data_IF_970588506628
#
_entry.id   IF_970588506628
#
_cell.length_a   1.000
_cell.length_b   1.000
_cell.length_c   1.000
_cell.angle_alpha   90.00
_cell.angle_beta   90.00
_cell.angle_gamma   90.00
#
_symmetry.space_group_name_H-M   'P 1'
#
loop_
_entity.id
_entity.type
_entity.pdbx_description
1 polymer ?
#
# COMPACT_ATOMS: atom_id res chain seq x y z
N UNK A 1 7.01 -21.59 7.27
CA UNK A 1 5.98 -22.04 7.44
C UNK A 1 5.85 -22.84 5.95
N UNK A 2 4.95 -23.30 5.99
CA UNK A 2 4.38 -24.48 4.77
C UNK A 2 2.81 -23.78 3.80
N UNK A 3 2.75 -23.79 2.65
CA UNK A 3 1.10 -24.00 2.29
C UNK A 3 0.93 -24.84 1.48
N UNK A 4 -0.05 -25.47 1.91
CA UNK A 4 -0.64 -26.86 0.88
C UNK A 4 -1.60 -26.61 0.11
N UNK A 5 -1.15 -25.32 -1.19
CA UNK A 5 -1.74 -25.20 -2.39
C UNK A 5 -1.23 -24.74 -3.04
N UNK A 6 -1.61 -25.46 -4.71
CA UNK A 6 -0.89 -25.31 -5.97
C UNK A 6 -1.54 -23.90 -6.64
N UNK A 7 -1.21 -22.90 -7.11
CA UNK A 7 -1.76 -21.72 -7.68
C UNK A 7 -0.95 -20.73 -8.33
N UNK A 8 -1.08 -20.19 -9.36
CA UNK A 8 -0.25 -19.48 -10.40
C UNK A 8 -0.81 -18.23 -9.82
N UNK A 9 0.30 -16.84 -10.51
CA UNK A 9 -0.32 -15.19 -9.94
C UNK A 9 -1.76 -15.28 -11.05
N UNK A 10 -3.02 -14.35 -9.82
CA UNK A 10 -3.79 -14.45 -10.60
C UNK A 10 -4.86 -15.47 -9.75
N UNK A 11 -4.96 -16.21 -9.64
CA UNK A 11 -5.48 -17.49 -9.08
C UNK A 11 -5.75 -17.20 -8.01
N UNK A 12 -7.70 -17.11 -7.37
CA UNK A 12 -8.51 -17.18 -6.46
C UNK A 12 -8.51 -18.68 -5.46
N UNK A 13 -7.01 -18.58 -4.35
CA UNK A 13 -6.52 -19.88 -3.77
C UNK A 13 -7.78 -19.46 -2.07
N UNK A 14 -8.57 -19.96 -1.99
CA UNK A 14 -9.60 -20.16 -0.55
C UNK A 14 -9.42 -21.50 0.27
N UNK A 15 -9.18 -22.79 -0.45
CA UNK A 15 -8.72 -23.61 0.84
C UNK A 15 -7.20 -23.81 1.13
N UNK A 16 -6.12 -22.69 1.17
CA UNK A 16 -5.07 -22.99 1.50
C UNK A 16 -4.89 -23.31 2.83
N UNK A 17 -4.58 -24.14 3.31
CA UNK A 17 -4.19 -24.68 4.95
C UNK A 17 -2.54 -23.66 5.09
N UNK A 18 -2.39 -23.19 6.15
CA UNK A 18 -1.46 -22.72 7.02
C UNK A 18 -1.19 -23.90 8.20
N UNK A 19 0.67 -24.20 7.77
CA UNK A 19 0.96 -25.10 8.88
C UNK A 19 1.71 -24.10 9.79
N UNK A 20 2.35 -24.58 11.38
CA UNK A 20 2.82 -24.12 11.96
C UNK A 20 2.71 -22.26 12.32
N UNK A 21 1.59 -21.66 12.33
CA UNK A 21 0.66 -20.27 12.48
C UNK A 21 -0.23 -20.83 13.72
N UNK A 22 0.16 -20.03 14.47
CA UNK A 22 -1.09 -19.15 15.13
C UNK A 22 -2.30 -18.33 14.31
N UNK A 23 -3.99 -19.10 14.04
CA UNK A 23 -4.29 -18.46 13.39
C UNK A 23 -4.80 -17.36 14.32
N UNK A 24 -5.17 -16.77 15.37
CA UNK A 24 -5.03 -15.44 15.95
C UNK A 24 -3.76 -14.71 15.50
N UNK A 25 -2.89 -14.65 15.38
CA UNK A 25 -2.02 -14.00 14.31
C UNK A 25 -1.62 -13.42 12.98
N UNK A 26 -2.72 -14.23 12.39
CA UNK A 26 -3.18 -13.61 10.88
C UNK A 26 -4.64 -12.77 11.12
N UNK A 27 -4.40 -11.33 10.32
CA UNK A 27 -5.60 -10.68 10.08
C UNK A 27 -6.04 -10.63 8.56
N UNK A 28 -6.96 -9.70 8.54
CA UNK A 28 -7.34 -9.43 7.30
C UNK A 28 -6.36 -8.28 6.98
N UNK A 29 -6.11 -8.21 5.71
CA UNK A 29 -4.89 -7.66 5.61
C UNK A 29 -3.45 -8.48 5.49
N UNK A 30 -3.20 -9.18 6.11
CA UNK A 30 -1.99 -10.11 5.96
C UNK A 30 -1.35 -10.68 4.52
N UNK A 31 -0.81 -10.39 4.16
CA UNK A 31 0.16 -10.95 2.72
C UNK A 31 1.32 -12.25 3.04
N UNK A 32 0.87 -13.08 2.71
CA UNK A 32 1.80 -14.22 2.33
C UNK A 32 2.82 -14.19 1.05
N UNK A 33 3.95 -13.70 1.84
CA UNK A 33 5.48 -13.50 1.04
C UNK A 33 6.49 -14.96 0.82
N UNK A 34 7.41 -14.36 -0.25
CA UNK A 34 8.02 -16.03 -0.11
C UNK A 34 9.07 -15.93 0.93
N UNK A 35 9.38 -16.98 1.40
CA UNK A 35 10.37 -17.13 2.50
C UNK A 35 11.73 -17.18 1.87
N UNK A 36 12.16 -17.42 0.89
CA UNK A 36 13.29 -18.31 0.21
C UNK A 36 14.48 -16.65 0.66
N UNK A 37 15.25 -17.58 0.95
CA UNK A 37 16.75 -16.29 1.20
C UNK A 37 17.41 -15.27 0.31
N UNK A 38 17.06 -15.64 -1.11
CA UNK A 38 16.79 -14.56 -2.37
C UNK A 38 15.85 -14.07 -2.52
N UNK A 39 14.97 -14.06 -1.70
CA UNK A 39 13.75 -13.35 -2.12
C UNK A 39 13.49 -12.35 -0.99
N UNK A 40 13.31 -11.03 -1.57
CA UNK A 40 13.28 -9.61 -0.49
C UNK A 40 11.26 -9.91 0.00
N UNK A 41 11.83 -10.28 1.21
CA UNK A 41 9.87 -10.01 2.23
C UNK A 41 9.26 -8.95 1.84
N UNK A 42 8.16 -8.83 1.91
CA UNK A 42 7.38 -7.81 1.58
C UNK A 42 7.86 -7.01 2.96
N UNK A 43 8.18 -5.62 1.88
CA UNK A 43 8.51 -4.42 3.55
C UNK A 43 7.28 -4.03 3.93
N UNK A 44 7.24 -3.65 4.67
CA UNK A 44 5.76 -3.34 6.05
C UNK A 44 6.10 -2.11 6.74
N UNK A 45 5.78 -0.72 6.50
CA UNK A 45 5.81 0.47 7.08
C UNK A 45 4.68 1.16 7.31
N UNK A 46 4.96 1.94 8.33
CA UNK A 46 3.57 2.90 8.60
C UNK A 46 3.71 3.89 7.89
N UNK A 47 5.06 4.41 6.90
CA UNK A 47 4.89 5.42 6.68
C UNK A 47 5.33 5.51 5.03
N UNK A 48 4.26 5.73 4.37
CA UNK A 48 4.57 5.15 2.66
C UNK A 48 4.49 7.36 2.08
N UNK A 49 5.37 7.25 1.34
CA UNK A 49 5.26 8.49 0.06
C UNK A 49 4.81 8.19 -1.28
N UNK A 50 3.75 7.99 -1.15
CA UNK A 50 2.54 7.97 -2.32
C UNK A 50 2.74 9.29 -3.56
N UNK A 51 2.46 8.92 -4.46
CA UNK A 51 1.95 9.82 -5.47
C UNK A 51 0.40 10.26 -5.53
N UNK A 52 -0.57 10.60 -5.50
CA UNK A 52 -2.36 10.76 -4.88
C UNK A 52 -2.75 11.41 -6.27
N UNK A 53 -3.60 11.67 -6.89
CA UNK A 53 -4.64 12.08 -7.79
C UNK A 53 -5.95 11.94 -6.59
N UNK A 54 -6.17 12.88 -6.79
CA UNK A 54 -7.30 13.39 -6.20
C UNK A 54 -8.58 13.43 -7.01
N UNK A 55 -9.67 13.55 -6.83
CA UNK A 55 -10.91 13.21 -7.63
C UNK A 55 -11.68 14.12 -6.77
N UNK A 56 -12.93 14.65 -7.51
CA UNK A 56 -13.66 15.55 -7.26
C UNK A 56 -14.28 15.97 -5.86
N UNK A 57 -13.79 16.58 -5.04
CA UNK A 57 -14.25 16.13 -3.85
C UNK A 57 -14.83 17.60 -2.89
N UNK A 58 -15.71 17.78 -2.40
CA UNK A 58 -16.48 18.67 -1.80
C UNK A 58 -15.87 19.47 -0.61
N UNK A 59 -14.33 18.38 0.21
CA UNK A 59 -14.00 18.85 1.05
C UNK A 59 -12.53 18.72 0.98
N UNK A 60 -11.61 20.04 0.56
CA UNK A 60 -10.29 19.77 0.93
C UNK A 60 -9.49 19.08 1.23
N UNK A 61 -8.20 18.32 0.85
CA UNK A 61 -7.33 17.33 1.55
C UNK A 61 -6.22 18.28 2.45
N UNK A 62 -6.07 18.55 3.36
CA UNK A 62 -5.27 19.63 4.43
C UNK A 62 -4.28 18.36 5.31
N UNK A 63 -2.92 18.95 5.61
CA UNK A 63 -2.28 18.36 6.48
C UNK A 63 -2.88 18.01 7.93
N UNK A 64 -2.78 16.66 8.08
CA UNK A 64 -3.05 16.20 9.50
C UNK A 64 -4.33 15.86 8.90
N UNK A 65 -5.00 15.45 8.22
CA UNK A 65 -6.36 15.17 7.71
C UNK A 65 -6.16 13.38 7.92
N UNK A 66 -7.05 12.65 9.00
CA UNK A 66 -7.56 11.48 8.92
C UNK A 66 -8.48 10.75 7.88
N UNK A 67 -7.62 9.81 7.02
CA UNK A 67 -8.50 9.46 5.94
C UNK A 67 -8.38 7.95 6.19
N UNK A 68 -9.26 6.99 5.48
CA UNK A 68 -8.98 5.81 5.44
C UNK A 68 -8.46 5.70 4.18
N UNK A 69 -7.20 4.61 4.57
CA UNK A 69 -6.35 3.83 3.55
C UNK A 69 -6.55 2.48 3.07
N UNK A 70 -6.91 2.06 1.70
CA UNK A 70 -7.51 0.97 1.34
C UNK A 70 -6.94 0.78 0.37
N UNK A 71 -5.37 -0.85 1.03
CA UNK A 71 -4.42 -1.00 -0.06
C UNK A 71 -4.73 -2.69 0.21
N UNK A 72 -5.25 -3.12 -1.18
CA UNK A 72 -5.12 -4.62 -1.56
C UNK A 72 -6.96 -4.98 -0.57
N UNK A 73 -6.46 -6.00 0.21
CA UNK A 73 -7.32 -6.28 1.19
C UNK A 73 -6.91 -5.66 2.66
N UNK A 74 -6.31 -4.81 2.85
CA UNK A 74 -6.39 -4.10 3.92
C UNK A 74 -6.48 -2.68 3.75
N UNK A 75 -7.16 -2.35 5.11
CA UNK A 75 -8.34 -1.06 5.48
C UNK A 75 -7.99 -0.77 6.53
N UNK A 76 -7.47 0.62 6.58
CA UNK A 76 -6.10 1.33 8.26
C UNK A 76 -7.07 3.15 7.73
N UNK A 77 -7.00 3.45 9.08
CA UNK A 77 -7.44 4.58 9.57
C UNK A 77 -5.94 5.48 9.38
N UNK A 78 -5.33 6.60 8.41
CA UNK A 78 -3.97 6.97 8.08
C UNK A 78 -4.53 8.32 8.29
N UNK A 79 -2.83 8.92 8.10
CA UNK A 79 -3.20 10.49 8.13
C UNK A 79 -2.11 10.78 7.30
N UNK A 80 -2.72 12.16 6.48
CA UNK A 80 -2.09 12.94 6.39
C UNK A 80 -0.61 14.02 6.12
N UNK A 81 0.58 13.50 7.06
CA UNK A 81 1.08 13.88 7.70
C UNK A 81 1.95 15.21 6.94
N UNK A 82 1.98 15.13 5.68
CA UNK A 82 2.76 16.17 4.43
C UNK A 82 2.89 15.92 2.92
N UNK A 83 2.07 16.88 2.36
CA UNK A 83 2.28 17.64 1.22
C UNK A 83 3.50 18.04 0.56
N UNK A 84 4.30 16.91 -0.22
CA UNK A 84 5.39 17.12 -0.71
C UNK A 84 5.52 17.77 -2.12
N UNK A 85 5.03 17.41 -2.88
CA UNK A 85 4.62 18.38 -4.30
C UNK A 85 3.81 18.66 -5.01
N UNK A 86 2.65 19.37 -5.83
CA UNK A 86 1.86 19.58 -6.21
C UNK A 86 2.79 18.95 -8.04
N UNK A 87 2.20 17.88 -8.32
CA UNK A 87 2.69 17.43 -9.82
C UNK A 87 1.46 17.37 -10.41
N UNK A 88 1.81 18.00 -11.93
CA UNK A 88 1.10 18.08 -13.29
C UNK A 88 0.70 17.18 -14.15
N UNK A 89 -0.45 16.73 -14.64
CA UNK A 89 -1.32 16.07 -15.53
C UNK A 89 0.21 15.55 -16.02
N UNK A 90 0.59 16.33 -17.28
CA UNK A 90 2.26 15.41 -17.85
C UNK A 90 3.66 15.88 -17.32
N UNK A 91 4.14 15.03 -17.20
CA UNK A 91 5.68 15.43 -17.20
C UNK A 91 6.37 16.70 -17.13
N UNK A 92 6.62 17.74 -16.45
CA UNK A 92 7.83 18.21 -16.96
C UNK A 92 8.88 18.19 -17.75
N UNK A 93 8.69 19.05 -18.91
CA UNK A 93 9.94 18.83 -19.92
C UNK A 93 11.34 18.82 -18.68
N UNK A 94 12.17 17.67 -19.48
CA UNK A 94 13.56 17.87 -18.64
C UNK A 94 14.23 19.36 -18.17
N UNK A 95 14.73 19.86 -16.79
CA UNK A 95 15.53 20.82 -17.03
C UNK A 95 14.04 21.85 -15.91
N UNK A 96 13.25 21.31 -15.67
CA UNK A 96 11.71 22.10 -15.35
C UNK A 96 11.68 21.87 -13.95
N UNK A 97 11.80 22.28 -12.92
CA UNK A 97 11.68 22.47 -11.12
C UNK A 97 10.29 22.46 -11.37
N UNK A 98 9.71 21.90 -10.43
CA UNK A 98 8.08 22.33 -10.45
C UNK A 98 7.92 23.32 -9.14
N UNK A 99 7.28 24.21 -8.94
CA UNK A 99 7.48 25.00 -7.69
C UNK A 99 7.12 24.19 -6.64
N UNK A 100 7.99 24.73 -5.55
CA UNK A 100 7.39 24.19 -4.25
C UNK A 100 6.05 24.98 -4.07
N UNK A 101 5.14 23.65 -3.28
CA UNK A 101 3.55 24.52 -2.29
C UNK A 101 4.48 25.19 -1.34
N UNK A 102 4.05 26.51 -1.13
CA UNK A 102 3.97 27.88 -0.14
C UNK A 102 3.24 27.59 0.57
#
# INVERSE_FOLDING_TARGET
MSVNAEGYPGDYIDLATLQGVDPYMVIRGSVLCAAAANSTACQVSTVIRAKIVVFDTSVPIVKGQQVMLYAHACVESATVTRFVRLEGKKAPPPGVRAKPIK
#
